data_IF_167338503010
#
_entry.id   IF_167338503010
#
_cell.length_a   1.000
_cell.length_b   1.000
_cell.length_c   1.000
_cell.angle_alpha   90.00
_cell.angle_beta   90.00
_cell.angle_gamma   90.00
#
_symmetry.space_group_name_H-M   'P 1'
#
loop_
_entity.id
_entity.type
_entity.pdbx_description
1 polymer ?
#
# COMPACT_ATOMS: atom_id res chain seq x y z
N UNK A 1 -55.47 10.34 7.80
CA UNK A 1 -54.30 9.54 7.01
C UNK A 1 -53.71 10.59 7.87
N UNK A 2 -52.86 10.10 8.89
CA UNK A 2 -51.06 10.59 9.69
C UNK A 2 -50.33 9.79 8.88
N UNK A 3 -49.83 10.64 8.20
CA UNK A 3 -48.06 10.28 7.98
C UNK A 3 -47.25 10.36 8.68
N UNK A 4 -47.34 9.57 9.58
CA UNK A 4 -46.09 9.00 10.81
C UNK A 4 -44.44 8.47 10.07
N UNK A 5 -44.19 9.93 9.27
CA UNK A 5 -43.01 9.86 8.54
C UNK A 5 -42.26 9.67 9.85
N UNK A 6 -41.80 8.50 10.54
CA UNK A 6 -40.68 8.49 11.34
C UNK A 6 -39.19 8.50 11.08
N UNK A 7 -38.76 10.45 12.11
CA UNK A 7 -37.90 10.67 11.69
C UNK A 7 -36.65 9.72 13.11
N UNK A 8 -35.98 8.81 12.10
CA UNK A 8 -35.13 8.19 12.87
C UNK A 8 -34.01 9.35 13.43
N UNK A 9 -34.66 9.84 14.99
CA UNK A 9 -33.62 10.56 15.53
C UNK A 9 -31.94 10.07 15.38
N UNK A 10 -31.19 10.54 14.63
CA UNK A 10 -29.97 10.73 15.09
C UNK A 10 -29.34 10.68 16.62
N UNK A 11 -29.28 9.43 16.95
CA UNK A 11 -28.64 8.97 18.17
C UNK A 11 -27.44 9.71 18.28
N UNK A 12 -27.10 11.14 19.47
CA UNK A 12 -25.80 12.04 19.81
C UNK A 12 -24.79 11.26 20.27
N UNK A 13 -23.71 11.64 20.58
CA UNK A 13 -22.86 11.22 21.16
C UNK A 13 -22.98 11.36 22.80
N UNK A 14 -23.50 12.69 22.92
CA UNK A 14 -24.10 12.77 24.81
C UNK A 14 -25.60 11.63 24.69
N UNK A 15 -26.13 11.02 23.77
CA UNK A 15 -27.15 9.95 24.23
C UNK A 15 -26.55 8.49 24.07
N UNK A 16 -25.34 8.91 23.67
CA UNK A 16 -24.46 7.43 24.11
C UNK A 16 -23.80 7.72 25.26
N UNK A 17 -23.30 8.38 25.65
CA UNK A 17 -22.91 8.86 27.00
C UNK A 17 -23.76 8.60 28.51
N UNK A 18 -24.95 9.20 27.86
CA UNK A 18 -25.77 8.75 28.89
C UNK A 18 -26.79 7.65 29.51
N UNK A 19 -26.51 6.77 27.51
CA UNK A 19 -26.97 5.47 27.78
C UNK A 19 -26.21 4.13 28.65
N UNK A 20 -24.91 4.95 28.33
CA UNK A 20 -23.62 3.67 29.35
C UNK A 20 -24.01 3.05 30.56
N UNK A 21 -24.14 3.83 31.37
CA UNK A 21 -24.69 3.72 32.74
C UNK A 21 -26.35 2.47 33.11
N UNK A 22 -26.55 2.94 32.03
CA UNK A 22 -27.88 2.29 32.08
C UNK A 22 -28.44 0.67 31.54
N UNK A 23 -27.09 0.75 30.42
CA UNK A 23 -27.59 -1.27 30.15
C UNK A 23 -25.89 -1.53 30.38
N UNK A 24 -25.84 -2.90 29.91
CA UNK A 24 -25.05 -3.94 30.40
C UNK A 24 -24.66 -5.20 29.56
N UNK A 25 -23.68 -5.59 29.50
CA UNK A 25 -23.56 -6.68 29.00
C UNK A 25 -23.01 -6.25 27.42
N UNK A 26 -23.70 -7.09 26.65
CA UNK A 26 -23.30 -7.01 25.22
C UNK A 26 -23.75 -5.44 24.45
N UNK A 27 -25.05 -5.12 25.02
CA UNK A 27 -25.64 -3.30 24.80
C UNK A 27 -24.40 -2.51 25.27
N UNK A 28 -23.67 -2.75 26.24
CA UNK A 28 -22.83 -1.75 27.26
C UNK A 28 -21.55 -1.34 25.96
N UNK A 29 -21.47 -2.69 25.64
CA UNK A 29 -20.16 -3.33 24.71
C UNK A 29 -20.21 -2.62 23.31
N UNK A 30 -21.48 -2.28 22.68
CA UNK A 30 -22.03 -2.49 21.21
C UNK A 30 -21.93 -0.42 21.35
N UNK A 31 -22.57 0.09 22.92
CA UNK A 31 -21.99 1.52 23.01
C UNK A 31 -20.82 1.89 23.00
N UNK A 32 -20.07 1.52 23.82
CA UNK A 32 -17.94 1.78 23.66
C UNK A 32 -18.14 1.58 22.16
N UNK A 33 -18.64 1.10 21.23
CA UNK A 33 -17.79 0.40 20.42
C UNK A 33 -18.37 2.27 19.07
N UNK A 34 -19.93 2.00 19.47
CA UNK A 34 -20.42 3.25 18.68
C UNK A 34 -19.44 4.47 18.75
N UNK A 35 -19.27 4.62 20.06
CA UNK A 35 -18.96 6.02 20.78
C UNK A 35 -17.32 6.44 19.83
N UNK A 36 -16.73 5.17 19.94
CA UNK A 36 -14.94 4.73 19.56
C UNK A 36 -15.57 5.28 17.88
N UNK A 37 -16.47 4.92 17.20
CA UNK A 37 -16.61 4.95 15.58
C UNK A 37 -16.76 6.65 15.10
N UNK A 38 -17.66 6.88 16.26
CA UNK A 38 -18.01 8.72 16.38
C UNK A 38 -16.47 9.34 16.82
N UNK A 39 -15.88 9.03 17.84
CA UNK A 39 -14.89 10.04 18.15
C UNK A 39 -13.62 9.89 17.36
N UNK A 40 -13.38 8.34 16.61
CA UNK A 40 -12.96 8.33 15.16
C UNK A 40 -12.88 8.99 14.15
N UNK A 41 -14.21 9.25 13.60
CA UNK A 41 -14.40 10.09 12.42
C UNK A 41 -14.38 11.78 12.69
N UNK A 42 -13.94 12.04 14.24
CA UNK A 42 -13.31 13.66 14.63
C UNK A 42 -11.89 13.43 14.96
N UNK A 43 -10.93 12.29 14.51
CA UNK A 43 -9.53 12.37 14.49
C UNK A 43 -9.13 12.07 15.81
N UNK A 44 -9.75 12.40 16.82
CA UNK A 44 -9.50 11.80 18.59
C UNK A 44 -9.19 10.69 18.50
N UNK A 45 -8.28 9.74 17.93
CA UNK A 45 -7.63 8.32 17.76
C UNK A 45 -7.70 7.90 19.23
N UNK A 46 -6.82 8.55 19.79
CA UNK A 46 -6.26 8.06 21.29
C UNK A 46 -7.76 7.73 22.24
N UNK A 47 -8.28 8.31 22.28
CA UNK A 47 -9.95 7.87 22.88
C UNK A 47 -10.79 7.38 22.16
N UNK A 48 -10.43 7.19 20.87
CA UNK A 48 -11.36 6.12 20.31
C UNK A 48 -11.21 4.85 20.23
N UNK A 49 -9.44 4.70 20.53
CA UNK A 49 -9.17 3.37 20.89
C UNK A 49 -9.13 2.90 22.18
N UNK A 50 -9.13 3.90 23.75
CA UNK A 50 -9.60 3.54 24.96
C UNK A 50 -11.06 2.92 24.72
N UNK A 51 -12.01 3.64 23.84
CA UNK A 51 -13.37 3.09 23.90
C UNK A 51 -13.69 2.11 22.92
N UNK A 52 -12.83 1.71 22.02
CA UNK A 52 -12.53 0.20 21.20
C UNK A 52 -12.40 -0.94 22.28
N UNK A 53 -11.22 -0.45 22.86
CA UNK A 53 -10.76 -1.37 24.12
C UNK A 53 -11.27 -1.70 25.31
N UNK A 54 -12.00 -0.87 25.43
CA UNK A 54 -13.12 -1.10 27.02
C UNK A 54 -14.27 -1.92 26.10
N UNK A 55 -14.61 -1.78 24.61
CA UNK A 55 -15.89 -2.75 24.27
C UNK A 55 -15.36 -3.98 24.28
N UNK A 56 -14.22 -4.11 23.57
CA UNK A 56 -13.57 -5.63 23.60
C UNK A 56 -13.00 -6.30 24.92
N UNK A 57 -12.78 -5.52 25.88
CA UNK A 57 -12.91 -5.97 27.00
C UNK A 57 -14.01 -6.80 28.10
N UNK A 58 -15.44 -6.09 27.49
CA UNK A 58 -16.46 -6.35 27.55
C UNK A 58 -17.17 -8.03 26.90
N UNK A 59 -16.78 -7.53 25.75
CA UNK A 59 -16.80 -8.64 24.83
C UNK A 59 -16.29 -10.29 25.19
N UNK A 60 -15.11 -9.77 25.99
CA UNK A 60 -14.17 -11.03 26.24
C UNK A 60 -14.12 -11.29 27.21
N UNK A 61 -15.03 -10.95 28.33
CA UNK A 61 -16.01 -10.96 29.47
C UNK A 61 -17.21 -11.77 29.35
N UNK A 62 -18.02 -11.36 28.63
CA UNK A 62 -18.92 -12.13 28.05
C UNK A 62 -19.01 -13.55 27.26
N UNK A 63 -17.63 -14.10 27.01
CA UNK A 63 -16.92 -14.66 26.53
C UNK A 63 -17.85 -15.66 25.53
N UNK A 64 -18.62 -17.25 25.51
CA UNK A 64 -19.69 -17.85 24.30
C UNK A 64 -20.63 -17.03 24.24
N UNK A 65 -20.95 -16.39 25.70
CA UNK A 65 -22.44 -15.80 25.29
C UNK A 65 -22.01 -14.47 24.37
N UNK A 66 -21.33 -13.98 23.96
CA UNK A 66 -21.04 -12.75 23.14
C UNK A 66 -21.38 -12.54 22.21
N UNK A 67 -22.05 -12.07 21.11
CA UNK A 67 -21.62 -11.97 20.08
C UNK A 67 -20.01 -12.43 18.96
N UNK A 68 -19.65 -13.27 18.65
CA UNK A 68 -18.25 -13.08 17.81
C UNK A 68 -18.11 -12.12 16.80
N UNK A 69 -19.10 -11.93 16.61
CA UNK A 69 -18.89 -10.73 15.78
C UNK A 69 -18.95 -8.92 16.31
N UNK A 70 -19.56 -8.54 17.32
CA UNK A 70 -19.35 -7.68 18.12
C UNK A 70 -17.52 -7.64 18.79
N UNK A 71 -17.14 -8.82 19.12
CA UNK A 71 -16.02 -8.89 19.33
C UNK A 71 -14.79 -8.52 18.25
N UNK A 72 -14.90 -9.22 16.51
CA UNK A 72 -14.54 -9.09 15.73
C UNK A 72 -14.13 -7.29 15.40
N UNK A 73 -15.82 -6.67 15.44
CA UNK A 73 -15.54 -5.70 15.25
C UNK A 73 -14.73 -4.26 16.35
N UNK A 74 -14.63 -4.76 17.45
CA UNK A 74 -13.84 -4.13 18.76
C UNK A 74 -12.31 -4.43 18.35
N UNK A 75 -12.02 -5.24 17.66
CA UNK A 75 -10.66 -5.16 17.30
C UNK A 75 -10.31 -4.33 15.51
N UNK A 76 -11.21 -4.51 15.11
CA UNK A 76 -11.05 -3.85 13.91
C UNK A 76 -10.54 -2.72 14.39
N UNK A 77 -11.77 -1.89 15.30
CA UNK A 77 -11.88 -0.47 15.70
C UNK A 77 -10.46 -0.31 16.21
N UNK A 78 -10.21 -1.35 16.82
CA UNK A 78 -8.58 -0.91 17.53
C UNK A 78 -7.50 -0.91 16.84
N UNK A 79 -7.65 -2.19 15.33
CA UNK A 79 -6.95 -1.88 14.55
C UNK A 79 -6.38 -0.13 13.66
N UNK A 80 -8.06 0.03 13.35
CA UNK A 80 -8.14 1.45 12.79
C UNK A 80 -7.04 2.32 13.35
N UNK A 81 -7.92 2.26 15.17
CA UNK A 81 -7.26 3.51 15.81
C UNK A 81 -5.93 3.39 15.69
N UNK A 82 -4.86 2.39 16.02
CA UNK A 82 -3.76 2.13 15.78
C UNK A 82 -3.11 2.84 14.65
N UNK A 83 -3.48 2.48 13.70
CA UNK A 83 -2.85 2.48 12.01
C UNK A 83 -2.97 4.12 12.20
N UNK A 84 -4.20 5.19 12.28
CA UNK A 84 -4.07 6.21 12.17
C UNK A 84 -3.06 6.76 13.11
N UNK A 85 -2.47 6.12 14.37
CA UNK A 85 -1.75 6.42 15.60
C UNK A 85 -0.14 6.47 15.27
N UNK A 86 0.08 5.06 13.83
CA UNK A 86 0.99 5.00 13.23
C UNK A 86 1.68 3.53 13.92
N UNK A 87 1.10 2.98 15.14
CA UNK A 87 1.46 2.14 15.53
C UNK A 87 0.92 0.41 14.81
N UNK A 88 1.85 0.70 13.89
CA UNK A 88 1.42 -0.29 12.65
C UNK A 88 1.46 -1.76 12.88
N UNK A 89 2.56 -2.50 13.79
CA UNK A 89 2.54 -3.53 14.02
C UNK A 89 1.29 -4.41 15.18
N UNK A 90 0.89 -3.03 15.95
CA UNK A 90 -0.14 -3.58 17.08
C UNK A 90 -2.10 -3.41 16.14
N UNK A 91 -1.81 -2.18 15.53
CA UNK A 91 -2.88 -2.48 14.38
C UNK A 91 -2.99 -3.27 13.35
N UNK A 92 -1.71 -4.14 12.85
CA UNK A 92 -1.79 -4.98 12.20
C UNK A 92 -2.11 -6.73 13.08
N UNK A 93 -2.07 -6.64 14.29
CA UNK A 93 -2.21 -7.63 15.43
C UNK A 93 -3.68 -7.18 15.35
N UNK A 94 -4.31 -6.44 15.94
CA UNK A 94 -5.56 -6.02 16.38
C UNK A 94 -6.29 -6.99 15.14
N UNK A 95 -6.13 -6.51 13.87
CA UNK A 95 -6.96 -6.67 12.42
C UNK A 95 -6.90 -8.10 12.70
N UNK A 96 -5.19 -8.87 12.92
CA UNK A 96 -5.61 -10.20 12.56
C UNK A 96 -5.97 -11.00 13.49
N UNK A 97 -6.55 -10.65 14.28
CA UNK A 97 -7.66 -11.26 15.43
C UNK A 97 -9.06 -10.94 14.70
N UNK A 98 -9.65 -9.66 14.28
CA UNK A 98 -10.44 -9.50 13.85
C UNK A 98 -11.01 -10.19 12.89
N UNK A 99 -9.59 -10.10 11.93
CA UNK A 99 -9.85 -11.68 10.73
C UNK A 99 -10.22 -13.43 11.20
N UNK A 100 -9.41 -13.19 12.35
CA UNK A 100 -9.53 -14.89 12.94
C UNK A 100 -10.84 -15.23 12.85
N UNK A 101 -11.58 -14.22 13.73
CA UNK A 101 -12.81 -14.58 14.42
C UNK A 101 -13.87 -14.76 13.25
N UNK A 102 -14.10 -13.62 12.47
CA UNK A 102 -15.04 -13.32 11.58
C UNK A 102 -14.56 -14.73 10.37
N UNK A 103 -13.60 -15.52 10.14
CA UNK A 103 -13.24 -16.55 9.42
C UNK A 103 -13.85 -17.67 9.82
N UNK A 104 -13.57 -18.12 11.38
CA UNK A 104 -13.87 -18.70 12.47
C UNK A 104 -15.89 -19.13 11.90
N UNK A 105 -16.24 -17.79 11.90
CA UNK A 105 -17.90 -17.19 11.93
C UNK A 105 -18.62 -17.68 10.29
N UNK A 106 -17.31 -17.57 9.10
CA UNK A 106 -17.33 -17.39 8.06
C UNK A 106 -18.32 -16.10 7.24
N UNK A 107 -18.14 -14.98 7.99
CA UNK A 107 -18.54 -13.57 7.75
C UNK A 107 -17.88 -13.48 6.59
N UNK A 108 -18.79 -12.96 5.38
CA UNK A 108 -18.66 -12.01 4.52
C UNK A 108 -17.70 -11.44 3.92
N UNK A 109 -17.19 -10.59 5.07
CA UNK A 109 -16.61 -9.34 5.20
C UNK A 109 -14.85 -9.73 5.69
N UNK A 110 -14.62 -11.02 6.24
CA UNK A 110 -13.66 -11.62 6.46
C UNK A 110 -12.59 -11.22 5.35
N UNK A 111 -12.80 -11.22 4.18
CA UNK A 111 -11.84 -11.34 3.02
C UNK A 111 -11.67 -9.93 2.69
N UNK A 112 -12.20 -9.28 3.28
CA UNK A 112 -11.97 -7.52 2.98
C UNK A 112 -11.13 -7.10 4.12
N UNK A 113 -11.45 -7.61 5.04
CA UNK A 113 -10.36 -7.65 6.35
C UNK A 113 -9.22 -8.07 6.15
N UNK A 114 -8.81 -9.42 6.04
CA UNK A 114 -7.71 -9.96 5.27
C UNK A 114 -6.99 -9.25 4.49
N UNK A 115 -7.45 -8.41 3.33
CA UNK A 115 -6.65 -7.90 2.29
C UNK A 115 -6.33 -6.56 3.37
N UNK A 116 -6.99 -6.09 3.72
CA UNK A 116 -6.79 -4.43 4.56
C UNK A 116 -5.94 -5.12 5.25
N UNK A 117 -5.27 -6.39 6.47
CA UNK A 117 -4.27 -6.35 7.26
C UNK A 117 -2.90 -6.75 6.32
N UNK A 118 -2.99 -7.57 4.81
CA UNK A 118 -2.23 -7.57 4.30
C UNK A 118 -1.58 -6.40 3.93
N UNK A 119 -1.80 -5.32 3.49
CA UNK A 119 -1.64 -4.29 3.46
C UNK A 119 -0.91 -3.35 4.72
N UNK A 120 -1.37 -3.66 5.68
CA UNK A 120 -0.68 -3.20 7.21
C UNK A 120 0.28 -4.18 7.98
N UNK A 121 0.65 -5.44 7.22
CA UNK A 121 2.06 -6.41 7.05
C UNK A 121 2.85 -5.61 6.11
N UNK A 122 2.19 -5.64 5.22
CA UNK A 122 3.15 -4.91 4.30
C UNK A 122 3.55 -3.44 5.17
N UNK A 123 3.30 -2.54 4.95
CA UNK A 123 3.89 -1.22 5.86
C UNK A 123 4.61 -1.36 7.13
N UNK A 124 4.18 -2.50 7.64
CA UNK A 124 4.80 -2.93 9.12
C UNK A 124 6.40 -3.61 8.68
N UNK A 125 6.44 -3.73 7.75
CA UNK A 125 8.07 -5.17 6.82
C UNK A 125 7.62 -6.03 7.51
N UNK A 126 6.19 -6.66 7.68
CA UNK A 126 5.99 -8.36 8.19
C UNK A 126 6.09 -9.19 6.76
N UNK A 127 6.83 -9.23 5.69
CA UNK A 127 6.59 -9.78 4.37
C UNK A 127 6.39 -10.82 4.60
N UNK A 128 7.15 -11.48 5.38
CA UNK A 128 6.75 -13.21 5.02
C UNK A 128 4.99 -13.00 5.66
N UNK A 129 4.37 -12.53 6.72
CA UNK A 129 3.09 -12.74 7.15
C UNK A 129 1.93 -12.10 5.58
N UNK A 130 2.58 -11.22 5.24
CA UNK A 130 1.92 -10.80 3.84
C UNK A 130 2.02 -11.62 2.81
N UNK A 131 3.29 -12.36 2.45
CA UNK A 131 2.90 -13.31 1.78
C UNK A 131 1.73 -14.82 2.06
N UNK A 132 1.29 -14.91 3.20
CA UNK A 132 0.81 -15.79 4.05
C UNK A 132 -0.61 -15.45 3.92
N UNK A 133 -0.88 -14.41 4.20
CA UNK A 133 -2.14 -13.69 4.10
C UNK A 133 -3.20 -13.53 2.70
N UNK A 134 -2.11 -12.91 2.32
CA UNK A 134 -2.41 -12.59 0.82
C UNK A 134 -2.38 -14.42 -0.02
N UNK A 135 -2.05 -15.20 -0.28
CA UNK A 135 -1.94 -16.36 -0.75
C UNK A 135 -3.43 -16.90 -0.41
N UNK A 136 -3.91 -16.73 1.07
CA UNK A 136 -5.47 -17.13 1.63
C UNK A 136 -6.42 -16.72 0.64
N UNK A 137 -5.82 -15.07 0.59
CA UNK A 137 -7.25 -14.12 0.15
C UNK A 137 -7.40 -14.29 -1.24
N UNK A 138 -6.03 -14.16 -2.13
CA UNK A 138 -6.38 -14.67 -3.95
C UNK A 138 -7.08 -16.08 -3.73
N UNK A 139 -6.26 -17.03 -2.92
CA UNK A 139 -7.24 -18.10 -3.33
C UNK A 139 -8.79 -18.07 -3.01
N UNK A 140 -9.36 -17.26 -1.84
CA UNK A 140 -10.57 -17.01 -1.75
C UNK A 140 -11.54 -16.12 -2.91
N UNK A 141 -10.49 -15.03 -3.25
CA UNK A 141 -11.05 -14.23 -4.62
C UNK A 141 -11.15 -15.20 -5.69
N UNK A 142 -10.26 -16.27 -6.41
CA UNK A 142 -10.23 -17.14 -7.49
C UNK A 142 -11.48 -18.05 -7.22
N UNK A 143 -11.84 -18.59 -6.35
CA UNK A 143 -13.06 -19.30 -5.37
C UNK A 143 -14.41 -18.62 -5.65
N UNK A 144 -14.19 -17.33 -5.47
CA UNK A 144 -16.00 -16.54 -5.46
C UNK A 144 -15.69 -15.30 -7.16
N UNK A 145 -14.46 -15.95 -8.08
CA UNK A 145 -15.00 -15.44 -9.66
C UNK A 145 -13.99 -14.32 -9.44
N UNK A 146 -13.86 -13.14 -9.01
CA UNK A 146 -12.92 -12.48 -8.23
C UNK A 146 -11.44 -12.21 -8.79
N UNK A 147 -11.10 -12.37 -10.35
CA UNK A 147 -10.24 -12.41 -10.91
C UNK A 147 -9.27 -11.09 -9.98
N UNK A 148 -9.62 -10.03 -10.46
CA UNK A 148 -8.94 -8.49 -9.80
C UNK A 148 -8.66 -8.38 -9.18
N UNK A 149 -9.22 -9.06 -7.84
CA UNK A 149 -8.68 -9.33 -6.62
C UNK A 149 -8.01 -10.16 -6.12
N UNK A 150 -7.72 -11.36 -6.82
CA UNK A 150 -6.69 -12.37 -6.64
C UNK A 150 -5.32 -11.72 -7.48
N UNK A 151 -5.34 -10.64 -8.70
CA UNK A 151 -4.11 -10.83 -9.05
C UNK A 151 -3.68 -9.32 -8.30
N UNK A 152 -4.30 -8.67 -8.18
CA UNK A 152 -4.06 -7.50 -6.95
C UNK A 152 -3.38 -8.68 -5.42
N UNK A 153 -3.90 -9.42 -4.78
CA UNK A 153 -3.33 -9.75 -4.14
C UNK A 153 -1.49 -10.48 -4.10
N UNK A 154 -1.66 -11.26 -5.71
CA UNK A 154 -0.51 -11.86 -6.16
C UNK A 154 0.40 -10.74 -6.39
N UNK A 155 0.07 -9.50 -6.89
CA UNK A 155 0.83 -8.03 -7.02
C UNK A 155 1.33 -7.96 -5.96
N UNK A 156 0.41 -7.66 -4.40
CA UNK A 156 1.29 -7.31 -3.90
C UNK A 156 2.23 -8.74 -2.78
N UNK A 157 1.89 -9.84 -2.74
CA UNK A 157 2.92 -11.14 -2.42
C UNK A 157 4.28 -11.00 -3.59
N UNK A 158 4.03 -10.30 -4.74
CA UNK A 158 5.28 -10.01 -5.15
C UNK A 158 6.19 -8.94 -4.60
N UNK A 159 5.45 -7.59 -4.51
CA UNK A 159 6.43 -6.95 -3.69
C UNK A 159 6.73 -7.49 -2.61
N UNK A 160 6.02 -8.15 -1.32
CA UNK A 160 7.23 -8.83 -0.48
C UNK A 160 8.11 -9.74 -0.79
N UNK A 161 8.17 -10.50 -1.75
CA UNK A 161 9.23 -10.98 -2.01
C UNK A 161 10.45 -10.42 -2.58
N UNK A 162 9.84 -8.92 -3.44
CA UNK A 162 10.66 -8.53 -3.67
C UNK A 162 11.69 -7.67 -2.55
N UNK A 163 10.67 -7.35 -1.64
CA UNK A 163 11.43 -6.72 -0.81
C UNK A 163 12.09 -7.61 0.47
N UNK A 164 12.05 -9.23 0.69
CA UNK A 164 12.74 -10.13 1.09
C UNK A 164 14.48 -10.43 -0.21
N UNK A 165 13.97 -10.06 -1.05
CA UNK A 165 15.76 -10.06 -2.55
C UNK A 165 14.94 -11.28 -2.77
N UNK A 166 13.84 -12.10 -2.51
CA UNK A 166 13.72 -13.23 -3.76
C UNK A 166 12.93 -13.04 -4.44
N UNK A 167 13.89 -12.26 -5.87
CA UNK A 167 13.68 -11.35 -7.12
C UNK A 167 13.10 -12.70 -8.08
N UNK A 168 13.09 -14.21 -7.54
CA UNK A 168 12.74 -15.07 -8.27
C UNK A 168 11.06 -15.52 -8.02
N UNK A 169 10.87 -15.14 -6.95
CA UNK A 169 9.46 -15.78 -7.01
C UNK A 169 8.90 -14.81 -6.88
N UNK A 170 9.01 -13.05 -7.04
CA UNK A 170 8.43 -12.38 -7.48
C UNK A 170 8.33 -12.06 -8.59
N UNK A 171 9.27 -12.40 -9.17
CA UNK A 171 8.55 -12.64 -11.03
C UNK A 171 8.19 -13.32 -11.24
N UNK A 172 7.54 -14.60 -10.55
CA UNK A 172 6.71 -15.49 -10.41
C UNK A 172 5.00 -14.39 -10.44
N UNK A 173 5.33 -14.26 -9.18
CA UNK A 173 4.22 -13.72 -8.87
C UNK A 173 3.78 -12.53 -9.62
N UNK A 174 4.27 -11.53 -10.01
CA UNK A 174 4.13 -10.22 -10.77
C UNK A 174 3.60 -10.88 -11.99
N UNK A 175 4.14 -11.98 -12.70
CA UNK A 175 3.87 -12.11 -13.77
C UNK A 175 2.79 -13.15 -13.73
N UNK A 176 2.20 -13.40 -13.23
CA UNK A 176 0.52 -14.64 -12.49
C UNK A 176 -0.23 -13.52 -12.44
N UNK A 177 0.23 -12.09 -12.15
CA UNK A 177 -0.80 -11.56 -11.75
C UNK A 177 -1.34 -10.72 -13.37
N UNK A 178 -0.43 -10.33 -13.74
CA UNK A 178 0.17 -9.66 -15.19
C UNK A 178 -0.63 -10.54 -16.12
N UNK A 179 -0.64 -11.98 -15.98
CA UNK A 179 -1.54 -12.29 -17.19
C UNK A 179 -3.02 -12.45 -16.69
N UNK A 180 -3.33 -12.51 -15.25
CA UNK A 180 -4.83 -12.18 -15.21
C UNK A 180 -5.20 -10.64 -15.41
N UNK A 181 -4.80 -9.42 -15.20
CA UNK A 181 -5.02 -8.30 -15.73
C UNK A 181 -5.32 -8.29 -17.35
N UNK A 182 -3.88 -8.99 -17.57
CA UNK A 182 -3.85 -8.81 -19.28
C UNK A 182 -5.64 -9.52 -19.81
N UNK A 183 -5.91 -10.31 -18.90
CA UNK A 183 -7.10 -11.56 -19.18
C UNK A 183 -8.40 -10.34 -19.18
N UNK A 184 -8.23 -9.69 -18.31
CA UNK A 184 -9.83 -9.13 -17.91
C UNK A 184 -9.32 -7.18 -17.84
N UNK A 185 -8.51 -7.45 -19.07
CA UNK A 185 -8.23 -6.11 -20.16
C UNK A 185 -7.72 -4.72 -19.15
N UNK A 186 -6.98 -5.06 -17.70
CA UNK A 186 -6.52 -4.01 -16.70
C UNK A 186 -5.34 -3.91 -17.37
N UNK A 187 -5.52 -2.61 -18.56
CA UNK A 187 -4.06 -2.04 -19.05
C UNK A 187 -3.12 -1.59 -17.85
N UNK A 188 -3.49 -0.87 -17.24
CA UNK A 188 -2.60 -0.29 -16.15
C UNK A 188 -2.18 -0.55 -15.20
N UNK A 189 -3.02 -1.99 -15.11
CA UNK A 189 -2.51 -3.05 -14.21
C UNK A 189 -1.20 -3.73 -14.74
N UNK A 190 -1.42 -4.25 -15.91
CA UNK A 190 -0.55 -5.02 -16.72
C UNK A 190 0.69 -4.26 -16.53
N UNK A 191 0.71 -2.84 -17.20
CA UNK A 191 1.97 -2.11 -17.20
C UNK A 191 2.64 -1.93 -15.92
N UNK A 192 1.82 -1.89 -14.42
CA UNK A 192 2.15 -1.93 -13.18
C UNK A 192 3.22 -3.32 -13.35
N UNK A 193 3.06 -4.15 -13.37
CA UNK A 193 3.21 -5.40 -13.41
C UNK A 193 4.43 -5.60 -14.03
N UNK A 194 4.67 -5.24 -15.47
CA UNK A 194 5.55 -5.35 -16.27
C UNK A 194 6.97 -4.21 -15.85
N UNK A 195 6.61 -3.07 -15.22
CA UNK A 195 7.83 -2.53 -14.26
C UNK A 195 8.57 -2.78 -12.93
N UNK A 196 7.37 -3.47 -12.64
CA UNK A 196 7.90 -4.22 -11.55
C UNK A 196 8.92 -5.55 -11.64
N UNK A 197 8.57 -6.34 -13.08
CA UNK A 197 8.78 -7.59 -13.86
C UNK A 197 10.61 -6.94 -14.56
N UNK A 198 10.19 -5.47 -14.54
CA UNK A 198 11.78 -5.61 -14.70
C UNK A 198 12.63 -5.13 -13.85
N UNK A 199 12.20 -4.19 -13.15
CA UNK A 199 13.16 -4.19 -11.74
C UNK A 199 13.24 -5.57 -11.19
N UNK A 200 12.59 -6.60 -11.09
CA UNK A 200 13.07 -7.90 -10.69
C UNK A 200 14.04 -8.96 -11.66
N UNK A 201 14.36 -8.38 -13.09
CA UNK A 201 15.16 -8.95 -14.03
C UNK A 201 16.45 -8.50 -13.74
N UNK A 202 16.78 -7.13 -13.40
CA UNK A 202 17.54 -6.07 -13.21
C UNK A 202 18.68 -7.06 -12.28
N UNK A 203 17.77 -7.20 -11.01
CA UNK A 203 18.17 -8.04 -9.93
C UNK A 203 19.06 -9.00 -10.10
N UNK A 204 18.39 -9.89 -10.44
CA UNK A 204 18.51 -11.32 -11.68
C UNK A 204 19.34 -11.29 -12.87
N UNK A 205 20.20 -10.37 -13.21
CA UNK A 205 21.02 -9.61 -14.26
C UNK A 205 20.59 -10.42 -15.11
N UNK A 206 19.48 -10.23 -15.93
CA UNK A 206 18.78 -9.71 -17.38
C UNK A 206 18.65 -8.99 -17.88
N UNK A 207 19.18 -8.58 -17.87
CA UNK A 207 19.17 -6.93 -18.50
C UNK A 207 18.00 -6.43 -20.18
N UNK A 208 18.65 -7.65 -21.32
CA UNK A 208 17.35 -8.03 -22.03
C UNK A 208 15.84 -7.69 -21.91
N UNK A 209 15.78 -9.05 -21.00
CA UNK A 209 14.62 -8.96 -20.84
C UNK A 209 13.61 -7.77 -19.78
N UNK A 210 14.63 -7.30 -19.03
CA UNK A 210 14.54 -6.00 -18.12
C UNK A 210 14.36 -5.16 -19.14
N UNK A 211 15.10 -4.46 -19.99
CA UNK A 211 14.43 -3.45 -21.34
C UNK A 211 13.19 -3.44 -22.10
N UNK A 212 13.29 -4.97 -22.20
CA UNK A 212 11.75 -5.41 -23.08
C UNK A 212 10.48 -5.09 -22.20
N UNK A 213 10.60 -5.24 -20.70
CA UNK A 213 9.69 -5.26 -19.64
C UNK A 213 9.59 -3.61 -19.28
N UNK A 214 10.65 -3.17 -19.45
CA UNK A 214 10.19 -1.80 -18.97
C UNK A 214 9.83 -0.78 -19.91
N UNK A 215 10.13 -1.06 -21.17
CA UNK A 215 9.50 -0.53 -22.97
C UNK A 215 8.28 -0.60 -22.49
N UNK A 216 7.58 -1.78 -22.55
CA UNK A 216 6.11 -2.09 -22.11
C UNK A 216 5.23 -0.77 -21.70
N UNK A 217 5.93 -0.94 -20.10
CA UNK A 217 5.66 -0.29 -19.17
C UNK A 217 5.77 1.54 -19.70
N UNK A 218 6.54 1.57 -19.97
CA UNK A 218 6.93 3.76 -20.54
C UNK A 218 5.66 3.93 -21.47
N UNK A 219 5.74 2.87 -22.59
CA UNK A 219 4.34 3.23 -23.87
C UNK A 219 3.11 3.34 -23.58
N UNK A 220 2.71 2.42 -22.56
CA UNK A 220 1.42 2.73 -21.77
C UNK A 220 1.38 3.52 -21.15
N UNK A 221 2.13 3.96 -19.74
CA UNK A 221 2.10 5.49 -19.19
C UNK A 221 2.50 6.79 -19.54
N UNK A 222 3.08 7.21 -20.64
CA UNK A 222 2.97 7.82 -21.64
C UNK A 222 2.06 7.81 -22.39
N UNK A 223 0.71 7.28 -23.20
CA UNK A 223 -0.09 7.27 -23.61
C UNK A 223 -1.27 7.77 -23.07
N UNK A 224 -1.37 7.30 -21.34
CA UNK A 224 -2.04 7.53 -20.44
C UNK A 224 -1.91 8.45 -19.72
N UNK A 225 -1.08 9.50 -20.18
CA UNK A 225 -0.59 10.88 -19.04
C UNK A 225 -0.02 10.57 -17.72
N UNK A 226 0.54 9.15 -17.21
CA UNK A 226 0.81 8.70 -15.68
C UNK A 226 1.97 9.21 -15.89
N UNK A 227 2.69 10.67 -15.73
CA UNK A 227 4.30 10.81 -15.86
C UNK A 227 4.68 10.17 -14.53
N UNK A 228 4.21 9.74 -13.26
CA UNK A 228 4.97 9.23 -12.12
C UNK A 228 5.42 8.03 -12.40
N UNK A 229 4.15 6.98 -12.64
CA UNK A 229 4.99 5.78 -13.33
C UNK A 229 5.87 5.73 -14.42
N UNK A 230 5.38 6.71 -15.09
CA UNK A 230 6.20 6.97 -16.40
C UNK A 230 7.79 6.67 -15.92
N UNK A 231 8.07 7.91 -14.83
CA UNK A 231 9.30 8.15 -14.82
C UNK A 231 9.75 6.70 -14.12
N UNK A 232 9.33 6.03 -13.24
CA UNK A 232 9.60 5.19 -12.62
C UNK A 232 9.94 3.66 -13.53
N UNK A 233 9.35 3.99 -14.67
CA UNK A 233 9.64 2.34 -15.90
C UNK A 233 10.82 3.33 -16.35
N UNK A 234 11.13 4.30 -16.64
CA UNK A 234 12.22 5.10 -17.30
C UNK A 234 13.18 4.58 -16.25
N UNK A 235 13.09 4.40 -15.02
CA UNK A 235 14.38 4.65 -14.18
C UNK A 235 15.01 3.15 -14.35
N UNK A 236 14.02 2.23 -14.15
CA UNK A 236 14.20 0.81 -14.47
C UNK A 236 14.77 0.15 -15.93
N UNK A 237 14.37 1.26 -16.85
CA UNK A 237 14.95 0.92 -18.59
C UNK A 237 16.41 1.45 -17.89
N UNK A 238 16.77 2.48 -17.68
CA UNK A 238 18.60 3.03 -17.62
C UNK A 238 18.77 2.10 -16.72
N UNK A 239 18.32 1.45 -15.85
CA UNK A 239 19.15 0.44 -14.90
C UNK A 239 19.59 -0.98 -15.64
N UNK A 240 18.71 -1.01 -16.81
CA UNK A 240 19.19 -2.28 -17.20
C UNK A 240 19.91 -1.97 -18.75
N UNK A 241 19.60 -0.69 -19.33
CA UNK A 241 20.73 -0.29 -20.31
C UNK A 241 21.80 -0.02 -19.08
N UNK A 242 22.13 0.45 -18.47
CA UNK A 242 23.45 0.10 -17.54
C UNK A 242 24.11 -0.96 -17.55
N UNK A 243 23.15 -2.60 -16.77
CA UNK A 243 23.39 -3.67 -16.69
C UNK A 243 24.19 -4.06 -18.06
N UNK A 244 23.73 -4.04 -19.33
CA UNK A 244 24.16 -4.52 -20.67
C UNK A 244 25.23 -3.64 -20.90
N UNK A 245 26.26 -2.83 -20.14
CA UNK A 245 27.06 -1.48 -20.78
C UNK A 245 26.69 -0.77 -22.25
N UNK A 246 25.99 -0.89 -21.78
CA UNK A 246 25.04 0.07 -23.38
C UNK A 246 25.13 1.66 -22.66
N UNK A 247 26.58 2.28 -21.68
CA UNK A 247 26.07 3.10 -21.22
C UNK A 247 26.28 4.31 -21.61
N UNK A 248 26.16 4.95 -23.53
CA UNK A 248 26.00 5.68 -23.89
C UNK A 248 24.14 6.23 -24.26
N UNK A 249 23.43 5.03 -24.07
CA UNK A 249 22.29 5.16 -24.12
C UNK A 249 21.49 5.09 -22.78
N UNK A 250 22.06 4.71 -21.31
CA UNK A 250 21.60 4.67 -20.39
C UNK A 250 21.72 6.15 -19.66
N UNK A 251 22.45 7.09 -20.00
CA UNK A 251 22.57 8.48 -19.87
C UNK A 251 21.70 9.66 -20.37
N UNK A 252 21.13 9.03 -21.68
CA UNK A 252 20.17 9.99 -22.62
C UNK A 252 18.96 9.75 -21.42
N UNK A 253 18.71 8.61 -20.50
CA UNK A 253 17.00 8.87 -19.55
C UNK A 253 17.25 9.59 -18.84
N UNK A 254 17.86 9.94 -17.52
CA UNK A 254 17.78 11.09 -17.17
C UNK A 254 17.06 12.63 -17.38
N UNK A 255 17.97 12.68 -18.72
CA UNK A 255 17.82 13.55 -19.20
C UNK A 255 15.95 13.48 -19.60
N UNK A 256 15.80 12.23 -20.33
CA UNK A 256 14.30 12.35 -20.97
C UNK A 256 13.44 12.20 -19.32
N UNK A 257 13.50 11.28 -18.66
CA UNK A 257 12.76 11.76 -17.04
C UNK A 257 12.69 12.96 -16.55
N UNK A 258 13.69 14.12 -16.42
CA UNK A 258 13.86 15.59 -16.32
C UNK A 258 12.78 16.48 -17.41
N UNK A 259 12.77 16.47 -18.68
CA UNK A 259 11.41 16.23 -19.64
C UNK A 259 10.00 16.19 -19.57
N UNK A 260 10.16 14.75 -19.51
CA UNK A 260 8.74 14.47 -18.92
C UNK A 260 8.00 15.08 -17.86
N UNK A 261 9.25 15.88 -16.83
CA UNK A 261 8.44 16.21 -15.42
C UNK A 261 8.39 17.73 -15.56
N UNK A 262 9.03 18.56 -16.27
CA UNK A 262 9.15 19.75 -16.61
C UNK A 262 8.01 20.27 -17.03
N UNK A 263 7.64 19.39 -17.86
CA UNK A 263 6.31 19.99 -19.43
C UNK A 263 5.13 19.91 -18.39
N UNK A 264 4.43 19.07 -16.87
CA UNK A 264 3.37 19.06 -17.06
C UNK A 264 2.85 19.29 -15.84
N UNK A 265 3.44 19.19 -14.55
CA UNK A 265 3.37 19.82 -12.90
C UNK A 265 4.46 20.26 -12.02
N UNK A 266 4.33 21.19 -11.32
CA UNK A 266 5.46 21.35 -10.55
C UNK A 266 5.46 21.41 -8.94
N UNK A 267 4.79 20.07 -9.06
CA UNK A 267 4.42 20.10 -7.49
C UNK A 267 5.19 18.37 -6.91
N UNK A 268 5.91 17.85 -7.76
CA UNK A 268 6.25 16.90 -7.49
C UNK A 268 8.05 16.91 -7.14
N UNK A 269 8.69 18.09 -7.00
CA UNK A 269 9.99 17.94 -7.20
C UNK A 269 10.53 17.27 -5.95
N UNK A 270 10.27 16.66 -5.03
CA UNK A 270 10.85 15.30 -3.71
C UNK A 270 11.30 14.49 -4.96
N UNK A 271 10.07 13.84 -5.19
CA UNK A 271 10.12 13.04 -5.85
C UNK A 271 11.52 12.73 -7.01
N UNK A 272 11.39 13.73 -8.32
CA UNK A 272 12.20 14.18 -9.24
C UNK A 272 13.73 13.93 -8.37
N UNK A 273 13.84 14.61 -7.38
CA UNK A 273 15.25 14.82 -6.62
C UNK A 273 15.55 13.50 -6.29
N UNK A 274 14.57 12.45 -5.78
CA UNK A 274 15.09 11.28 -5.09
C UNK A 274 15.95 10.33 -6.29
N UNK A 275 14.74 10.07 -7.21
CA UNK A 275 15.64 9.48 -8.55
C UNK A 275 16.27 9.79 -9.21
N UNK A 276 16.58 10.80 -9.11
CA UNK A 276 17.89 11.73 -9.50
C UNK A 276 19.01 11.31 -8.13
N UNK A 277 18.82 11.46 -7.48
CA UNK A 277 19.82 10.98 -6.33
C UNK A 277 20.08 9.61 -6.34
N UNK A 278 19.13 8.70 -6.62
CA UNK A 278 19.30 7.47 -6.74
C UNK A 278 20.14 7.07 -7.74
N UNK A 279 20.02 7.35 -9.35
CA UNK A 279 20.56 7.71 -10.69
C UNK A 279 22.42 7.85 -10.42
N UNK A 280 22.40 9.41 -9.65
CA UNK A 280 23.83 9.35 -9.04
C UNK A 280 24.60 8.46 -8.60
N UNK A 281 23.88 7.86 -7.20
CA UNK A 281 24.45 6.63 -6.58
C UNK A 281 24.86 5.58 -7.59
N UNK A 282 23.93 4.54 -8.10
CA UNK A 282 24.26 3.74 -9.32
C UNK A 282 25.24 4.12 -10.04
N UNK A 283 25.55 5.10 -10.95
CA UNK A 283 26.82 5.92 -11.81
C UNK A 283 28.09 5.47 -10.80
N UNK A 284 27.99 6.39 -9.78
CA UNK A 284 29.65 5.97 -8.78
C UNK A 284 29.85 4.45 -8.35
N UNK A 285 28.59 3.60 -8.29
CA UNK A 285 28.85 2.26 -8.35
C UNK A 285 29.48 1.61 -9.45
N UNK A 286 28.72 2.08 -10.72
CA UNK A 286 29.49 1.48 -11.84
C UNK A 286 30.50 2.25 -12.09
N UNK A 287 31.21 3.46 -11.44
CA UNK A 287 32.67 3.90 -11.04
C UNK A 287 32.74 5.48 -11.88
N UNK A 288 31.62 5.77 -12.89
CA UNK A 288 31.44 6.84 -13.32
C UNK A 288 30.91 8.00 -12.63
N UNK A 289 32.09 8.53 -11.81
CA UNK A 289 32.34 9.50 -10.82
C UNK A 289 32.10 10.97 -11.57
N UNK A 290 32.36 11.28 -12.72
CA UNK A 290 31.91 12.76 -12.99
C UNK A 290 30.96 12.85 -13.80
N UNK A 291 29.72 11.67 -14.04
CA UNK A 291 28.89 11.78 -14.68
C UNK A 291 28.21 12.21 -13.37
N UNK A 292 28.34 10.98 -11.94
CA UNK A 292 27.26 11.60 -10.73
C UNK A 292 27.25 12.57 -10.20
N UNK A 293 28.53 13.46 -10.21
CA UNK A 293 29.03 14.62 -10.04
C UNK A 293 28.37 15.61 -10.55
N UNK A 294 27.99 15.42 -11.41
CA UNK A 294 27.12 16.57 -12.95
C UNK A 294 26.06 16.31 -12.16
N UNK A 295 24.87 15.19 -12.38
CA UNK A 295 23.60 15.20 -11.39
C UNK A 295 23.48 15.14 -10.46
N UNK A 296 24.54 15.35 -9.09
CA UNK A 296 24.27 15.72 -7.67
C UNK A 296 24.24 17.52 -8.11
N UNK A 297 25.40 17.77 -8.69
CA UNK A 297 25.91 19.55 -8.96
C UNK A 297 24.37 19.96 -9.69
N UNK A 298 23.51 19.35 -10.83
CA UNK A 298 22.03 19.86 -10.84
C UNK A 298 21.05 19.80 -9.70
N UNK A 299 21.24 18.63 -8.79
CA UNK A 299 20.11 18.41 -8.00
C UNK A 299 20.37 19.42 -7.16
N UNK A 300 21.71 19.94 -6.71
CA UNK A 300 21.90 20.77 -5.49
C UNK A 300 21.52 22.59 -5.71
N UNK A 301 21.54 23.39 -7.05
CA UNK A 301 21.32 24.01 -8.04
C UNK A 301 19.34 24.20 -7.66
N UNK A 302 19.13 23.04 -7.97
CA UNK A 302 17.40 22.40 -8.10
C UNK A 302 16.89 22.98 -6.69
N UNK A 303 17.49 22.43 -5.50
CA UNK A 303 16.95 22.21 -4.30
C UNK A 303 17.40 23.76 -3.53
N UNK A 304 18.39 24.68 -4.46
CA UNK A 304 18.38 25.81 -3.51
C UNK A 304 17.44 26.90 -4.00
N UNK A 305 16.94 26.47 -5.38
CA UNK A 305 16.14 27.11 -6.28
C UNK A 305 14.71 26.94 -5.75
N UNK A 306 14.50 25.86 -5.15
CA UNK A 306 13.30 25.33 -4.52
C UNK A 306 12.58 25.67 -2.70
N UNK A 307 14.08 26.71 -2.25
CA UNK A 307 14.26 26.57 -1.38
C UNK A 307 14.42 25.34 -0.07
N UNK A 308 14.58 24.16 -0.63
CA UNK A 308 14.35 23.16 0.41
C UNK A 308 15.67 22.40 0.84
N UNK A 309 16.03 23.42 0.95
CA UNK A 309 17.33 23.09 1.75
C UNK A 309 17.91 21.85 2.92
N UNK A 310 16.95 20.63 3.14
CA UNK A 310 16.67 19.90 3.79
C UNK A 310 17.28 18.50 2.60
N UNK A 311 18.09 17.66 3.49
CA UNK A 311 18.39 16.68 2.81
C UNK A 311 17.25 14.99 2.76
N UNK A 312 16.99 14.82 2.04
CA UNK A 312 15.59 14.32 1.78
C UNK A 312 15.50 12.68 2.83
N UNK A 313 14.73 13.09 3.87
CA UNK A 313 14.51 12.32 4.53
C UNK A 313 13.96 11.08 3.41
N UNK A 314 14.91 9.57 4.07
CA UNK A 314 14.15 8.81 3.47
C UNK A 314 12.46 8.69 2.78
N UNK A 315 12.11 9.17 1.84
CA UNK A 315 10.64 8.57 1.32
C UNK A 315 10.76 7.48 1.09
N UNK A 316 11.42 6.66 1.96
CA UNK A 316 10.99 4.79 1.36
C UNK A 316 9.66 4.62 1.63
N UNK A 317 9.07 5.01 2.68
CA UNK A 317 7.72 4.59 3.38
C UNK A 317 6.51 5.16 2.53
N UNK A 318 6.04 5.91 1.58
CA UNK A 318 5.41 6.49 1.23
C UNK A 318 4.48 5.96 0.03
N UNK A 319 5.21 4.71 -0.30
CA UNK A 319 4.79 4.29 -1.42
C UNK A 319 3.65 2.62 -0.91
N UNK A 320 2.61 2.90 -0.70
CA UNK A 320 1.34 1.54 -0.86
C UNK A 320 1.62 1.49 -2.08
N UNK A 321 1.56 -0.09 -2.00
CA UNK A 321 1.96 -0.96 -3.55
C UNK A 321 0.69 -0.67 -4.35
N UNK A 322 -0.48 -0.20 -4.15
CA UNK A 322 -1.71 0.29 -4.82
C UNK A 322 -1.37 1.65 -5.63
#
# INVERSE_FOLDING_TARGET
MSEDEGQDELVTEEMLWDRIPEVNGEERANTYYELSARIFARGQYDEALALAETARDIYSELGASAPSEGLAQAYSAIGYNLNQLKRMDEAATAMSKAVEILRTNKSPIALELACTLGEWWYSSKNYQKVIETMEECAQEHLVDGNQIGAANDLHLIGCAHRELKDYSAALDSFTKAREIFKAEREVIHVARCDQKIASCLIELGDGEAALAAARKAIDVFETGHDHRRETFALFEYGKAEILLKKLDDGLATPDNVLTVITEDEPKDFDFILDVESRMAKVMRELGRIEDADEVERRLASVRETLGTGTEPQDVKDQWLPF
#
